data_IF_830987625008
#
_entry.id   IF_830987625008
#
_cell.length_a   1.000
_cell.length_b   1.000
_cell.length_c   1.000
_cell.angle_alpha   90.00
_cell.angle_beta   90.00
_cell.angle_gamma   90.00
#
_symmetry.space_group_name_H-M   'P 1'
#
loop_
_entity.id
_entity.type
_entity.pdbx_description
1 polymer ?
#
# COMPACT_ATOMS: atom_id res chain seq x y z
N UNK A 1 3.06 -6.94 17.27
CA UNK A 1 4.01 -5.85 18.43
C UNK A 1 4.31 -6.79 19.55
N UNK A 2 4.39 -7.66 19.79
CA UNK A 2 5.13 -8.83 20.59
C UNK A 2 6.27 -9.36 20.58
N UNK A 3 6.29 -9.89 19.08
CA UNK A 3 7.50 -10.66 18.35
C UNK A 3 8.64 -9.30 18.33
N UNK A 4 8.28 -8.02 18.01
CA UNK A 4 9.13 -6.79 17.83
C UNK A 4 10.14 -6.55 18.85
N UNK A 5 8.90 -6.60 20.10
CA UNK A 5 9.56 -6.22 21.22
C UNK A 5 9.94 -7.20 22.07
N UNK A 6 10.22 -8.37 21.88
CA UNK A 6 10.88 -9.11 22.01
C UNK A 6 12.65 -9.26 21.54
N UNK A 7 12.44 -8.74 19.89
CA UNK A 7 13.69 -8.45 19.61
C UNK A 7 14.22 -7.59 20.41
N UNK A 8 13.81 -6.25 20.57
CA UNK A 8 14.45 -5.08 21.07
C UNK A 8 15.06 -5.38 22.61
N UNK A 9 13.93 -6.39 23.44
CA UNK A 9 14.36 -7.13 24.60
C UNK A 9 15.66 -7.58 24.45
N UNK A 10 16.11 -8.49 23.62
CA UNK A 10 17.41 -9.17 23.33
C UNK A 10 18.69 -8.30 22.88
N UNK A 11 18.38 -7.31 22.34
CA UNK A 11 19.62 -6.32 21.99
C UNK A 11 19.56 -5.71 23.38
N UNK A 12 18.52 -5.46 24.44
CA UNK A 12 18.76 -4.89 25.50
C UNK A 12 19.17 -5.30 26.69
N UNK A 13 19.02 -6.53 26.85
CA UNK A 13 19.37 -7.29 27.64
C UNK A 13 20.93 -7.60 27.84
N UNK A 14 21.21 -8.11 26.30
CA UNK A 14 22.91 -8.07 25.76
C UNK A 14 23.71 -6.58 25.79
N UNK A 15 22.74 -5.62 25.98
CA UNK A 15 23.98 -4.23 25.87
C UNK A 15 24.06 -3.97 24.05
N UNK A 16 23.75 -4.31 23.58
CA UNK A 16 23.83 -4.51 22.10
C UNK A 16 22.94 -3.17 21.19
N UNK A 17 21.84 -2.28 22.04
CA UNK A 17 20.80 -1.41 21.61
C UNK A 17 21.50 0.07 21.28
N UNK A 18 22.18 0.78 20.29
CA UNK A 18 22.34 1.91 19.98
C UNK A 18 24.33 1.81 19.90
N UNK A 19 24.69 0.86 19.23
CA UNK A 19 26.42 0.22 19.66
C UNK A 19 26.24 1.15 17.94
N UNK A 20 27.55 1.10 17.40
CA UNK A 20 28.15 0.97 15.76
C UNK A 20 28.11 -1.13 15.82
N UNK A 21 27.24 -0.98 14.78
CA UNK A 21 27.57 -2.53 14.40
C UNK A 21 26.57 -3.46 14.94
N UNK A 22 25.51 -2.61 15.89
CA UNK A 22 24.69 -3.56 16.56
C UNK A 22 23.76 -2.61 17.39
N UNK A 23 22.13 -2.99 16.20
CA UNK A 23 21.20 -2.31 16.56
C UNK A 23 20.05 -3.20 15.79
N UNK A 24 18.91 -3.27 16.52
CA UNK A 24 17.84 -4.08 16.01
C UNK A 24 17.20 -2.92 14.77
N UNK A 25 17.19 -3.28 13.44
CA UNK A 25 16.40 -2.46 12.81
C UNK A 25 14.71 -3.24 11.54
N UNK A 26 14.32 -2.64 11.28
CA UNK A 26 13.53 -3.01 10.43
C UNK A 26 14.07 -3.39 8.89
N UNK A 27 14.43 -3.90 7.82
CA UNK A 27 15.06 -4.47 6.98
C UNK A 27 13.86 -4.50 6.19
N UNK A 28 13.56 -2.90 5.58
CA UNK A 28 11.94 -2.67 4.34
C UNK A 28 12.85 -3.85 3.00
N UNK A 29 11.68 -3.93 2.42
CA UNK A 29 12.09 -5.00 1.59
C UNK A 29 11.83 -4.10 0.10
N UNK A 30 10.70 -3.55 -0.40
CA UNK A 30 9.53 -2.67 -1.18
C UNK A 30 11.02 -1.42 -1.52
N UNK A 31 11.24 -1.33 -2.80
CA UNK A 31 12.10 -0.32 -3.24
C UNK A 31 11.98 0.93 -3.21
N UNK A 32 10.59 0.83 -3.51
CA UNK A 32 9.90 2.62 -3.22
C UNK A 32 9.48 2.82 -1.99
N UNK A 33 9.59 1.66 -0.40
CA UNK A 33 8.79 2.62 1.33
C UNK A 33 9.09 3.70 1.46
N UNK A 34 9.96 4.24 1.14
CA UNK A 34 10.82 5.41 1.47
C UNK A 34 10.12 6.33 0.54
N UNK A 35 9.55 6.47 -0.59
CA UNK A 35 9.11 7.67 -1.59
C UNK A 35 7.50 6.96 -1.42
N UNK A 36 7.23 6.24 -1.63
CA UNK A 36 5.67 5.21 -1.58
C UNK A 36 4.71 5.44 0.17
N UNK A 37 5.26 5.10 1.08
CA UNK A 37 5.03 4.94 1.96
C UNK A 37 4.86 6.09 3.02
N UNK A 38 6.54 6.20 3.36
CA UNK A 38 6.61 7.55 3.94
C UNK A 38 6.21 8.81 3.78
N UNK A 39 6.34 9.18 2.63
CA UNK A 39 6.57 10.15 2.07
C UNK A 39 5.57 10.45 1.47
N UNK A 40 4.60 10.15 0.80
CA UNK A 40 3.51 10.00 0.10
C UNK A 40 2.14 9.84 1.22
N UNK A 41 2.72 8.79 2.06
CA UNK A 41 0.76 8.70 3.30
C UNK A 41 0.22 7.11 2.84
N UNK A 42 0.92 6.90 1.88
CA UNK A 42 -0.17 5.55 1.42
C UNK A 42 -0.92 4.28 2.53
N UNK A 43 -0.75 5.19 3.81
CA UNK A 43 -1.65 4.22 4.65
C UNK A 43 -3.32 4.61 4.58
N UNK A 44 -3.78 3.81 5.30
CA UNK A 44 -5.11 4.31 5.62
C UNK A 44 -5.41 5.68 6.87
N UNK A 45 -4.58 5.79 7.85
CA UNK A 45 -4.31 6.91 8.41
C UNK A 45 -3.20 7.88 8.07
N UNK A 46 -2.55 7.76 7.28
CA UNK A 46 -1.42 9.03 7.03
C UNK A 46 -1.75 9.59 5.87
N UNK A 47 -1.16 10.83 5.77
CA UNK A 47 -1.44 11.61 4.94
C UNK A 47 0.22 12.09 4.15
N UNK A 48 0.54 12.55 3.10
CA UNK A 48 2.35 13.25 2.96
C UNK A 48 2.85 13.78 4.07
N UNK A 49 3.90 14.01 3.58
CA UNK A 49 4.83 14.69 4.56
C UNK A 49 4.57 13.99 6.09
N UNK A 50 4.18 12.73 6.66
CA UNK A 50 3.90 12.08 7.83
C UNK A 50 2.63 12.99 9.03
N UNK A 51 1.52 13.80 7.42
CA UNK A 51 0.59 14.30 8.44
C UNK A 51 -0.47 12.90 8.68
N UNK A 52 -1.01 13.17 9.39
CA UNK A 52 -2.11 12.48 10.00
C UNK A 52 -3.80 12.36 9.91
N UNK A 53 -4.67 11.64 9.09
CA UNK A 53 -5.97 11.49 8.64
C UNK A 53 -6.66 12.50 9.84
N UNK A 54 -6.51 11.93 10.72
CA UNK A 54 -7.61 12.51 12.39
C UNK A 54 -7.08 13.91 12.90
N UNK A 55 -6.25 14.33 12.21
CA UNK A 55 -5.66 15.93 12.76
C UNK A 55 -6.55 16.88 11.81
N UNK A 56 -7.26 17.90 11.93
CA UNK A 56 -8.32 18.41 11.31
C UNK A 56 -7.31 19.86 10.42
N UNK A 57 -6.01 20.04 10.94
CA UNK A 57 -5.10 21.30 10.58
C UNK A 57 -4.20 20.68 9.70
N UNK A 58 -3.85 19.33 9.70
CA UNK A 58 -2.96 18.38 8.53
C UNK A 58 -3.72 18.16 7.62
N UNK A 59 -5.18 17.92 7.65
CA UNK A 59 -5.99 17.53 6.40
C UNK A 59 -6.34 18.81 5.88
N UNK A 60 -6.42 20.14 6.19
CA UNK A 60 -6.77 21.14 5.54
C UNK A 60 -5.54 21.72 4.83
N UNK A 61 -4.55 21.18 5.41
CA UNK A 61 -2.85 21.81 4.82
C UNK A 61 -2.91 21.27 3.64
N UNK A 62 -3.45 19.88 3.70
CA UNK A 62 -3.33 19.12 2.39
C UNK A 62 -4.57 19.00 1.51
N UNK A 63 -5.39 20.01 1.89
CA UNK A 63 -6.61 20.22 0.76
C UNK A 63 -6.36 21.62 0.08
N UNK A 64 -5.66 22.35 0.66
CA UNK A 64 -4.94 23.47 -0.08
C UNK A 64 -3.76 23.24 -0.63
N UNK A 65 -3.27 22.21 -0.20
CA UNK A 65 -2.34 21.53 -1.50
C UNK A 65 -2.77 20.99 -2.58
N UNK A 66 -3.70 20.63 -2.41
CA UNK A 66 -4.10 19.37 -3.53
C UNK A 66 -5.28 20.44 -4.50
N UNK A 67 -5.59 21.80 -3.90
CA UNK A 67 -6.81 22.96 -4.20
C UNK A 67 -8.18 22.31 -4.27
N UNK A 68 -8.56 21.19 -3.75
CA UNK A 68 -9.96 20.78 -3.44
C UNK A 68 -10.54 21.43 -2.02
N UNK A 69 -11.75 21.62 -2.23
CA UNK A 69 -12.37 21.96 -1.03
C UNK A 69 -12.08 22.16 0.62
N UNK A 70 -11.66 23.26 0.91
CA UNK A 70 -11.97 23.03 2.60
C UNK A 70 -13.11 21.92 3.38
N UNK A 71 -12.98 20.74 4.20
CA UNK A 71 -13.61 20.33 4.69
C UNK A 71 -13.81 18.78 4.04
N UNK A 72 -13.64 18.90 2.49
CA UNK A 72 -13.91 17.84 1.56
C UNK A 72 -13.49 16.44 2.10
N UNK A 73 -12.07 16.38 3.08
CA UNK A 73 -11.27 15.30 3.66
C UNK A 73 -12.45 14.30 4.47
N UNK A 74 -12.64 13.24 4.50
CA UNK A 74 -13.22 12.49 5.65
C UNK A 74 -12.29 12.73 6.81
N UNK A 75 -12.87 12.74 8.11
CA UNK A 75 -11.92 12.78 9.36
C UNK A 75 -11.61 11.77 10.06
N UNK A 76 -12.60 10.41 9.48
CA UNK A 76 -12.16 9.03 9.62
C UNK A 76 -10.94 8.31 9.18
N UNK A 77 -10.25 7.98 10.24
CA UNK A 77 -9.04 6.72 9.38
C UNK A 77 -9.96 5.79 8.87
N UNK A 78 -9.64 5.53 7.26
CA UNK A 78 -9.66 3.74 6.89
C UNK A 78 -9.31 2.62 7.29
N UNK A 79 -9.94 2.05 7.02
CA UNK A 79 -10.19 0.34 7.70
C UNK A 79 -8.46 -0.02 7.16
N UNK A 80 -7.99 -0.26 8.39
CA UNK A 80 -6.77 -1.60 8.20
C UNK A 80 -6.76 -2.87 7.36
N UNK A 81 -5.69 -3.60 7.29
CA UNK A 81 -6.10 -4.24 5.97
C UNK A 81 -6.98 -5.54 6.42
N UNK A 82 -6.64 -6.29 7.68
CA UNK A 82 -7.66 -7.01 8.32
C UNK A 82 -9.20 -6.42 8.04
N UNK A 83 -9.44 -5.67 8.77
CA UNK A 83 -10.72 -5.14 8.95
C UNK A 83 -11.64 -4.49 7.85
N UNK A 84 -10.31 -4.18 6.84
CA UNK A 84 -10.97 -4.07 5.29
C UNK A 84 -12.18 -5.29 5.04
N UNK A 85 -11.02 -6.36 4.71
CA UNK A 85 -11.28 -7.57 4.20
C UNK A 85 -12.34 -7.99 4.91
N UNK A 86 -12.80 -8.01 6.42
CA UNK A 86 -13.80 -8.46 7.37
C UNK A 86 -15.09 -7.59 6.27
N UNK A 87 -14.89 -6.06 6.27
CA UNK A 87 -15.52 -5.43 6.04
C UNK A 87 -16.33 -5.93 4.46
N UNK A 88 -15.66 -6.00 3.40
CA UNK A 88 -15.71 -6.99 2.36
C UNK A 88 -16.59 -7.88 2.21
N UNK A 89 -16.55 -9.09 3.46
CA UNK A 89 -16.90 -9.87 3.48
C UNK A 89 -18.82 -10.00 4.15
N UNK A 90 -18.45 -8.68 4.88
CA UNK A 90 -20.09 -8.09 5.25
C UNK A 90 -20.56 -7.65 3.83
N UNK A 91 -20.03 -6.89 3.17
CA UNK A 91 -20.72 -6.03 1.49
C UNK A 91 -20.61 -5.05 2.59
N UNK A 92 -19.81 -4.58 3.55
CA UNK A 92 -20.09 -2.79 3.69
C UNK A 92 -19.14 -2.21 3.01
N UNK A 93 -18.42 -2.86 2.43
CA UNK A 93 -17.12 -2.34 1.03
C UNK A 93 -17.79 -2.89 0.29
N UNK A 94 -18.51 -2.34 -0.79
CA UNK A 94 -19.16 -2.83 -2.24
C UNK A 94 -18.18 -3.18 -3.09
N UNK A 95 -16.69 -2.32 -3.36
CA UNK A 95 -15.67 -2.34 -4.57
C UNK A 95 -14.44 -2.04 -3.94
N UNK A 96 -13.63 -3.42 -4.27
CA UNK A 96 -11.72 -3.09 -4.21
C UNK A 96 -11.41 -3.14 -4.92
N UNK A 97 -10.00 -2.03 -4.73
CA UNK A 97 -9.17 -2.34 -6.33
C UNK A 97 -7.99 -2.85 -5.19
N UNK A 98 -7.37 -4.20 -5.51
CA UNK A 98 -5.81 -4.48 -5.37
C UNK A 98 -5.16 -4.40 -6.18
N UNK A 99 -4.00 -3.51 -5.23
CA UNK A 99 -2.65 -3.04 -6.90
C UNK A 99 -1.56 -3.92 -6.09
N UNK A 100 -1.11 -4.60 -7.08
CA UNK A 100 0.73 -5.05 -7.11
C UNK A 100 0.55 -6.44 -5.60
N UNK A 101 -0.79 -6.74 -5.16
CA UNK A 101 -0.21 -7.47 -4.56
C UNK A 101 -1.04 -8.48 -4.01
N UNK A 102 -1.00 -10.01 -3.32
CA UNK A 102 -1.97 -11.10 -3.42
C UNK A 102 -2.48 -11.40 -2.29
N UNK A 103 -3.52 -10.62 -1.35
CA UNK A 103 -3.90 -10.87 -0.20
C UNK A 103 -4.66 -12.59 -0.40
N UNK A 104 -4.91 -12.85 -1.75
CA UNK A 104 -5.81 -14.04 -1.20
C UNK A 104 -4.72 -15.42 -0.64
N UNK A 105 -3.12 -15.12 -0.98
CA UNK A 105 -1.89 -16.08 -0.62
C UNK A 105 -1.18 -15.65 0.54
N UNK A 106 -1.43 -14.15 0.87
CA UNK A 106 -0.41 -13.55 2.00
C UNK A 106 -0.95 -13.13 3.33
N UNK A 107 -2.40 -12.80 3.54
CA UNK A 107 -2.67 -12.59 4.48
C UNK A 107 -3.16 -13.52 5.21
N UNK A 108 -2.90 -13.17 6.63
CA UNK A 108 -3.24 -14.42 7.75
C UNK A 108 -4.72 -14.76 7.56
N UNK A 109 -5.16 -16.14 8.23
CA UNK A 109 -6.75 -16.62 7.83
C UNK A 109 -7.10 -16.94 6.84
N UNK A 110 -6.13 -17.00 5.36
CA UNK A 110 -6.72 -17.28 4.47
C UNK A 110 -8.30 -17.71 4.42
N UNK A 111 -8.45 -18.64 4.84
CA UNK A 111 -10.31 -19.48 4.91
C UNK A 111 -11.68 -18.09 5.40
N UNK A 112 -10.96 -16.99 5.91
CA UNK A 112 -12.15 -15.55 6.03
C UNK A 112 -11.40 -14.74 4.83
N UNK A 113 -10.57 -14.91 4.40
CA UNK A 113 -9.98 -13.70 3.20
C UNK A 113 -10.11 -14.55 2.02
N UNK A 114 -10.13 -15.84 1.50
CA UNK A 114 -11.09 -16.56 0.46
C UNK A 114 -12.67 -16.29 0.59
N UNK A 115 -13.19 -16.66 1.93
CA UNK A 115 -15.00 -16.07 2.14
C UNK A 115 -15.19 -15.02 1.54
N UNK A 116 -14.22 -13.74 1.90
CA UNK A 116 -14.79 -12.50 2.34
C UNK A 116 -14.54 -12.06 0.55
N UNK A 117 -13.84 -12.55 0.03
CA UNK A 117 -13.54 -12.13 -1.36
C UNK A 117 -14.37 -13.30 -2.85
N UNK A 118 -15.15 -14.07 -2.02
CA UNK A 118 -16.58 -14.62 -2.66
C UNK A 118 -17.46 -14.71 -2.54
N UNK A 119 -17.80 -12.97 -2.10
CA UNK A 119 -18.87 -12.96 -1.45
C UNK A 119 -19.68 -11.78 -2.81
N UNK A 120 -20.62 -12.62 -3.44
CA UNK A 120 -21.30 -11.74 -4.93
C UNK A 120 -21.40 -10.21 -4.85
N UNK A 121 -22.11 -9.88 -3.64
CA UNK A 121 -22.14 -8.93 -3.27
C UNK A 121 -21.30 -7.49 -3.12
N UNK A 122 -20.08 -8.23 -3.68
CA UNK A 122 -18.68 -7.41 -3.78
C UNK A 122 -18.15 -7.14 -5.32
N UNK A 123 -17.48 -6.19 -5.70
CA UNK A 123 -16.37 -6.55 -7.04
C UNK A 123 -15.53 -6.00 -6.33
N UNK A 124 -14.75 -6.86 -7.01
CA UNK A 124 -12.90 -6.71 -7.03
C UNK A 124 -12.08 -6.62 -8.40
N UNK A 125 -11.70 -5.14 -8.48
CA UNK A 125 -10.41 -4.89 -8.85
C UNK A 125 -8.95 -5.78 -9.00
N UNK A 126 -8.35 -5.98 -10.12
CA UNK A 126 -7.01 -6.20 -9.41
C UNK A 126 -6.19 -6.20 -10.37
N UNK A 127 -5.34 -5.81 -10.40
CA UNK A 127 -4.41 -4.90 -11.04
C UNK A 127 -2.94 -5.61 -10.38
N UNK A 128 -2.52 -6.52 -11.43
CA UNK A 128 -1.07 -7.25 -11.02
C UNK A 128 -0.83 -7.87 -12.54
N UNK A 129 0.89 -8.05 -12.62
CA UNK A 129 1.44 -8.38 -13.53
C UNK A 129 1.62 -10.00 -13.66
N UNK A 130 1.68 -10.76 -12.67
CA UNK A 130 1.40 -11.98 -12.53
C UNK A 130 0.64 -13.00 -12.53
N UNK A 131 0.26 -13.54 -13.74
CA UNK A 131 -1.00 -14.72 -13.94
C UNK A 131 -1.36 -15.58 -13.05
N UNK A 132 -0.22 -16.09 -12.55
CA UNK A 132 -0.58 -17.05 -11.43
C UNK A 132 -1.02 -16.93 -10.23
N UNK A 133 -1.12 -15.23 -10.12
CA UNK A 133 -1.47 -15.01 -8.58
C UNK A 133 -3.03 -14.97 -7.84
N UNK A 134 -2.73 -16.08 -7.00
CA UNK A 134 -3.94 -16.75 -6.35
C UNK A 134 -5.19 -15.54 -6.64
N UNK A 135 -4.84 -13.97 -5.97
CA UNK A 135 -6.17 -13.32 -6.10
C UNK A 135 -6.79 -13.01 -6.75
N UNK A 136 -6.21 -13.38 -8.53
CA UNK A 136 -6.92 -13.39 -9.78
C UNK A 136 -8.14 -13.92 -9.81
N UNK A 137 -8.16 -15.25 -8.92
CA UNK A 137 -9.43 -16.60 -9.05
C UNK A 137 -10.79 -15.33 -8.99
N UNK A 138 -10.50 -14.30 -7.93
CA UNK A 138 -11.38 -13.95 -7.18
C UNK A 138 -11.96 -12.31 -7.85
N UNK A 139 -11.13 -12.31 -8.87
CA UNK A 139 -11.50 -10.84 -9.82
C UNK A 139 -12.47 -10.49 -10.56
N UNK A 140 -13.23 -10.03 -10.42
CA UNK A 140 -14.24 -9.22 -11.67
C UNK A 140 -13.44 -8.66 -12.89
N UNK A 141 -12.53 -7.77 -12.22
CA UNK A 141 -11.83 -7.16 -13.21
C UNK A 141 -10.44 -7.53 -13.23
N UNK A 142 -9.73 -7.43 -14.24
CA UNK A 142 -8.09 -7.48 -14.42
C UNK A 142 -7.45 -6.78 -14.87
N UNK A 143 -6.77 -6.06 -14.69
CA UNK A 143 -6.03 -4.79 -15.31
C UNK A 143 -4.25 -5.06 -15.08
N UNK A 144 -4.11 -5.29 -16.45
CA UNK A 144 -2.14 -5.69 -16.39
C UNK A 144 -1.76 -4.71 -16.24
N UNK A 145 -0.73 -4.59 -14.87
CA UNK A 145 -0.14 -2.87 -15.17
C UNK A 145 1.55 -3.34 -16.13
N UNK A 146 2.22 -2.35 -16.08
CA UNK A 146 3.16 -1.63 -17.25
C UNK A 146 4.41 -2.54 -15.82
N UNK A 147 5.42 -2.67 -16.17
CA UNK A 147 6.45 -3.02 -14.92
C UNK A 147 7.55 -1.97 -14.75
N UNK A 148 8.18 -1.83 -13.94
CA UNK A 148 8.90 -0.91 -13.83
C UNK A 148 10.16 -0.25 -14.54
N UNK A 149 10.64 -0.96 -15.30
CA UNK A 149 11.37 -0.79 -16.71
C UNK A 149 10.61 -0.52 -17.84
N UNK A 150 9.30 -0.36 -18.04
CA UNK A 150 8.47 -0.45 -19.14
C UNK A 150 7.44 1.35 -18.88
N UNK A 151 8.10 1.58 -17.69
CA UNK A 151 7.71 2.96 -17.47
C UNK A 151 8.20 3.57 -16.88
N UNK A 152 7.90 5.26 -16.91
CA UNK A 152 8.44 6.15 -16.39
C UNK A 152 8.15 6.32 -14.62
N UNK A 153 9.12 6.59 -13.88
CA UNK A 153 8.62 7.11 -12.72
C UNK A 153 9.53 7.37 -11.45
N UNK A 154 9.73 7.73 -10.18
CA UNK A 154 10.72 7.92 -9.26
C UNK A 154 10.41 7.42 -7.79
N UNK A 155 11.61 6.80 -7.49
CA UNK A 155 11.53 6.00 -6.07
C UNK A 155 12.52 6.77 -5.17
N UNK A 156 12.30 6.74 -3.70
CA UNK A 156 12.68 7.27 -2.48
C UNK A 156 13.18 6.18 -1.85
N UNK A 157 14.64 6.80 -1.70
CA UNK A 157 15.57 6.15 -0.35
C UNK A 157 15.25 6.77 0.61
N UNK A 158 16.62 5.28 1.39
CA UNK A 158 16.74 6.10 3.50
C UNK A 158 17.15 7.72 2.80
N UNK A 159 18.42 7.62 2.12
CA UNK A 159 19.19 8.94 2.30
C UNK A 159 18.32 10.36 1.43
N UNK A 160 17.04 9.76 1.71
CA UNK A 160 16.52 11.64 1.24
C UNK A 160 16.56 11.61 -0.03
N UNK A 161 16.68 10.76 -0.92
CA UNK A 161 17.00 11.12 -2.40
C UNK A 161 15.49 10.38 -3.32
N UNK A 162 15.53 11.06 -4.50
CA UNK A 162 14.64 10.75 -5.21
C UNK A 162 15.32 10.98 -6.73
N UNK A 163 15.50 9.00 -7.06
CA UNK A 163 16.00 9.07 -8.10
C UNK A 163 15.27 8.67 -9.67
N UNK A 164 15.09 8.96 -10.76
CA UNK A 164 14.31 8.81 -11.77
C UNK A 164 14.47 7.46 -12.33
N UNK A 165 13.03 6.85 -12.90
CA UNK A 165 13.07 5.83 -13.24
C UNK A 165 12.92 6.18 -14.94
N UNK A 166 13.37 5.89 -15.44
CA UNK A 166 13.27 6.25 -17.45
C UNK A 166 12.51 4.79 -18.06
N UNK A 167 11.93 5.04 -18.71
CA UNK A 167 11.45 3.42 -19.04
C UNK A 167 12.54 2.77 -20.52
N UNK A 168 12.64 2.02 -19.98
CA UNK A 168 13.50 1.52 -20.65
C UNK A 168 13.49 0.63 -21.64
N UNK A 169 11.97 -0.24 -22.26
CA UNK A 169 11.56 -0.70 -22.65
C UNK A 169 10.05 -0.10 -22.96
N UNK A 170 8.97 -1.09 -24.28
CA UNK A 170 7.58 -0.73 -24.57
C UNK A 170 6.83 -2.20 -23.74
N UNK A 171 5.73 -1.56 -22.83
CA UNK A 171 5.05 -2.29 -22.32
C UNK A 171 4.18 -3.30 -23.45
N UNK A 172 4.03 -4.78 -23.02
CA UNK A 172 3.64 -5.55 -23.98
C UNK A 172 1.70 -4.98 -24.13
N UNK A 173 1.49 -5.46 -25.16
CA UNK A 173 0.02 -5.30 -25.55
C UNK A 173 -0.66 -3.93 -25.13
N UNK A 174 -1.51 -4.13 -23.65
CA UNK A 174 -2.46 -3.02 -23.22
C UNK A 174 -2.12 -2.68 -21.66
N UNK A 175 -0.75 -3.12 -21.44
CA UNK A 175 -0.62 -2.74 -20.11
C UNK A 175 0.18 -1.43 -19.91
N UNK A 176 -0.59 -0.62 -18.78
CA UNK A 176 -0.39 0.65 -18.94
C UNK A 176 0.14 0.54 -17.64
N UNK A 177 0.85 2.24 -16.45
CA UNK A 177 1.28 2.33 -15.89
C UNK A 177 0.28 2.45 -14.51
N UNK A 178 0.46 1.42 -13.81
CA UNK A 178 -0.90 1.53 -13.05
C UNK A 178 -1.63 2.89 -11.99
N UNK A 179 -0.10 4.24 -12.26
CA UNK A 179 -0.87 5.44 -11.75
C UNK A 179 -1.87 6.23 -12.87
N UNK A 180 -1.69 5.58 -14.33
CA UNK A 180 -2.34 6.31 -15.13
C UNK A 180 -3.45 5.50 -15.17
N UNK A 181 -4.09 4.16 -14.70
CA UNK A 181 -4.77 3.46 -14.67
C UNK A 181 -6.29 4.02 -13.55
N UNK A 182 -5.57 4.52 -12.21
CA UNK A 182 -5.54 5.06 -10.78
C UNK A 182 -6.19 6.25 -11.38
N UNK A 183 -6.06 7.03 -12.39
CA UNK A 183 -5.93 8.53 -12.84
C UNK A 183 -7.24 8.32 -13.52
N UNK A 184 -7.28 8.07 -14.47
CA UNK A 184 -8.72 7.52 -15.58
C UNK A 184 -9.80 6.74 -14.87
N UNK A 185 -9.62 6.22 -13.51
CA UNK A 185 -10.74 5.68 -12.87
C UNK A 185 -11.61 7.27 -12.26
#
# INVERSE_FOLDING_TARGET
VWANNLIHNLHLITGQICRPGATSFSLTGQPNACGGVRDTGSLSHLLPAGRVVANKAHRNQMEAFWGIPQDSMSPNVGYHTIALFEALGKADVKAIIICETNPAHTLPNLNKVHKAMSNPDTFITVIEAFPDAVTLEYADLILPPAFWCERDGTYGCGERRYSLIEKAVEPPADCRPTVNTLIEF
#
